data_IF_971331698972
#
_entry.id   IF_971331698972
#
_cell.length_a   1.000
_cell.length_b   1.000
_cell.length_c   1.000
_cell.angle_alpha   90.00
_cell.angle_beta   90.00
_cell.angle_gamma   90.00
#
_symmetry.space_group_name_H-M   'P 1'
#
loop_
_entity.id
_entity.type
_entity.pdbx_description
1 polymer ?
#
# COMPACT_ATOMS: atom_id res chain seq x y z
N UNK A 1 30.47 -43.81 -35.08
CA UNK A 1 29.47 -44.79 -35.75
C UNK A 1 28.37 -44.64 -35.54
N UNK A 2 27.34 -44.16 -35.95
CA UNK A 2 26.03 -44.22 -35.89
C UNK A 2 25.70 -45.89 -35.68
N UNK A 3 25.77 -46.61 -34.74
CA UNK A 3 25.01 -47.89 -35.40
C UNK A 3 24.23 -47.90 -34.19
N UNK A 4 22.96 -48.95 -34.54
CA UNK A 4 22.06 -49.24 -33.51
C UNK A 4 22.57 -50.39 -32.51
N UNK A 5 22.83 -49.74 -31.22
CA UNK A 5 23.58 -50.55 -29.84
C UNK A 5 22.77 -51.58 -29.76
N UNK A 6 22.67 -53.27 -29.63
CA UNK A 6 21.70 -54.10 -29.12
C UNK A 6 22.05 -54.49 -27.52
N UNK A 7 21.47 -54.93 -26.93
CA UNK A 7 22.16 -55.47 -25.54
C UNK A 7 21.56 -57.23 -25.53
N UNK A 8 22.31 -58.13 -25.66
CA UNK A 8 21.50 -59.46 -25.50
C UNK A 8 21.94 -59.90 -23.96
N UNK A 9 20.87 -60.36 -23.53
CA UNK A 9 20.95 -60.75 -21.86
C UNK A 9 20.62 -62.11 -21.96
N UNK A 10 21.77 -63.26 -21.39
CA UNK A 10 21.82 -64.51 -20.86
C UNK A 10 21.41 -64.97 -19.63
N UNK A 11 20.75 -65.80 -19.17
CA UNK A 11 20.36 -66.48 -17.65
C UNK A 11 20.23 -67.54 -18.05
N UNK A 12 20.58 -68.02 -16.71
CA UNK A 12 20.92 -70.06 -16.49
C UNK A 12 19.97 -70.18 -15.08
N UNK A 13 19.86 -68.99 -14.58
CA UNK A 13 19.50 -68.91 -13.08
C UNK A 13 18.94 -67.80 -12.35
N UNK A 14 18.97 -68.20 -10.86
CA UNK A 14 18.65 -66.93 -10.16
C UNK A 14 20.04 -65.87 -10.18
N UNK A 15 19.39 -64.69 -9.87
CA UNK A 15 20.24 -63.33 -9.67
C UNK A 15 20.60 -63.65 -8.24
N UNK A 16 21.93 -64.09 -8.12
CA UNK A 16 22.95 -63.62 -6.89
C UNK A 16 24.15 -62.97 -6.43
N UNK A 17 23.99 -62.28 -7.80
CA UNK A 17 25.64 -61.00 -7.16
C UNK A 17 25.19 -59.78 -7.98
N UNK A 18 24.37 -59.61 -8.26
CA UNK A 18 23.92 -58.32 -8.77
C UNK A 18 23.82 -57.48 -7.51
N UNK A 19 24.08 -55.99 -7.88
CA UNK A 19 24.18 -54.75 -6.90
C UNK A 19 23.45 -53.67 -7.55
N UNK A 20 22.80 -54.16 -8.32
CA UNK A 20 21.73 -53.06 -9.02
C UNK A 20 20.17 -53.51 -8.94
N UNK A 21 19.27 -52.25 -9.17
CA UNK A 21 18.06 -52.76 -8.68
C UNK A 21 17.44 -53.03 -10.22
N UNK A 22 16.52 -53.85 -10.44
CA UNK A 22 15.73 -54.20 -11.10
C UNK A 22 14.87 -52.85 -11.89
N UNK A 23 14.63 -51.92 -11.52
CA UNK A 23 14.37 -50.42 -11.09
C UNK A 23 15.64 -49.61 -12.43
N UNK A 24 16.86 -49.57 -11.63
CA UNK A 24 17.90 -49.29 -12.03
C UNK A 24 18.20 -49.86 -13.25
N UNK A 25 18.33 -50.63 -13.52
CA UNK A 25 18.46 -51.45 -14.86
C UNK A 25 17.58 -51.28 -15.71
N UNK A 26 16.22 -51.21 -15.85
CA UNK A 26 15.14 -50.08 -16.91
C UNK A 26 15.39 -49.33 -17.25
N UNK A 27 15.93 -48.06 -16.15
CA UNK A 27 16.21 -47.09 -16.27
C UNK A 27 17.50 -46.82 -17.35
N UNK A 28 18.38 -47.81 -17.13
CA UNK A 28 19.73 -47.52 -17.78
C UNK A 28 19.17 -47.68 -19.38
N UNK A 29 18.68 -49.27 -19.29
CA UNK A 29 18.26 -49.49 -20.65
C UNK A 29 17.16 -48.86 -21.53
N UNK A 30 16.59 -48.05 -20.83
CA UNK A 30 15.53 -46.75 -21.13
C UNK A 30 16.52 -45.78 -21.58
N UNK A 31 17.19 -45.08 -21.05
CA UNK A 31 18.36 -44.09 -21.59
C UNK A 31 19.59 -44.61 -22.36
N UNK A 32 19.71 -45.76 -22.53
CA UNK A 32 20.82 -46.07 -23.99
C UNK A 32 19.33 -46.64 -25.19
N UNK A 33 18.27 -46.68 -25.01
CA UNK A 33 17.51 -46.95 -26.48
C UNK A 33 17.92 -47.84 -27.30
N UNK A 34 18.25 -48.62 -26.64
CA UNK A 34 18.90 -49.89 -27.26
C UNK A 34 18.07 -51.60 -27.04
N UNK A 35 17.27 -52.10 -27.78
CA UNK A 35 16.98 -52.93 -27.67
C UNK A 35 17.51 -53.89 -27.27
N UNK A 36 16.95 -55.12 -26.39
CA UNK A 36 16.99 -55.94 -25.56
C UNK A 36 16.52 -57.42 -25.65
N UNK A 37 17.51 -58.48 -26.06
CA UNK A 37 16.88 -59.71 -26.23
C UNK A 37 17.70 -60.64 -25.29
N UNK A 38 16.36 -61.32 -24.18
CA UNK A 38 16.57 -62.19 -23.39
C UNK A 38 16.73 -63.44 -23.52
N UNK A 39 17.86 -64.46 -23.51
CA UNK A 39 17.22 -65.67 -23.29
C UNK A 39 17.65 -66.32 -22.24
N UNK A 40 16.55 -67.31 -21.56
CA UNK A 40 16.60 -67.54 -20.61
C UNK A 40 16.44 -69.10 -21.24
N UNK A 41 16.90 -70.02 -19.78
CA UNK A 41 17.48 -71.52 -19.87
C UNK A 41 16.26 -71.80 -18.91
N UNK A 42 15.23 -72.69 -19.32
CA UNK A 42 14.12 -73.27 -17.79
C UNK A 42 14.97 -74.02 -17.02
N UNK A 43 15.51 -73.47 -15.84
CA UNK A 43 15.71 -74.27 -14.85
C UNK A 43 14.92 -73.90 -13.62
N UNK A 44 14.79 -74.96 -12.81
CA UNK A 44 13.95 -74.87 -11.55
C UNK A 44 14.21 -73.73 -10.28
N UNK A 45 14.79 -72.96 -10.47
CA UNK A 45 14.61 -71.53 -9.74
C UNK A 45 14.66 -70.16 -10.17
N UNK A 46 14.32 -70.25 -11.65
CA UNK A 46 14.57 -68.78 -12.57
C UNK A 46 12.97 -68.12 -12.45
N UNK A 47 13.25 -66.50 -12.14
CA UNK A 47 12.14 -65.69 -12.34
C UNK A 47 12.19 -65.65 -13.59
N UNK A 48 11.28 -65.87 -14.83
CA UNK A 48 11.22 -65.62 -16.11
C UNK A 48 10.56 -64.44 -16.34
N UNK A 49 10.19 -63.70 -14.67
CA UNK A 49 8.61 -62.14 -14.92
C UNK A 49 9.89 -61.13 -15.18
N UNK A 50 11.06 -60.99 -13.94
CA UNK A 50 12.31 -60.16 -13.97
C UNK A 50 12.61 -59.72 -15.20
N UNK A 51 13.32 -60.50 -15.77
CA UNK A 51 13.62 -60.97 -17.74
C UNK A 51 13.01 -60.06 -18.17
N UNK A 52 11.55 -60.70 -18.03
CA UNK A 52 10.54 -60.56 -19.30
C UNK A 52 9.95 -59.09 -19.22
N UNK A 53 10.42 -58.38 -17.62
CA UNK A 53 9.77 -56.84 -17.71
C UNK A 53 11.29 -55.88 -17.93
N UNK A 54 12.45 -56.30 -18.17
CA UNK A 54 13.61 -55.94 -18.63
C UNK A 54 13.44 -55.84 -20.49
N UNK A 55 13.26 -56.81 -20.55
CA UNK A 55 12.96 -57.34 -22.20
C UNK A 55 11.97 -56.09 -22.97
N UNK A 56 10.92 -55.85 -22.19
CA UNK A 56 9.86 -55.26 -22.73
C UNK A 56 9.63 -53.70 -22.64
N UNK A 57 10.89 -52.91 -21.64
CA UNK A 57 11.02 -51.75 -21.19
C UNK A 57 11.67 -51.24 -22.55
N UNK A 58 11.98 -51.43 -24.12
CA UNK A 58 12.40 -50.66 -24.89
C UNK A 58 11.96 -51.54 -26.29
N UNK A 59 11.06 -50.23 -26.70
CA UNK A 59 10.17 -51.28 -28.25
C UNK A 59 11.05 -51.73 -29.10
N UNK A 60 10.92 -53.43 -29.20
CA UNK A 60 11.76 -53.88 -30.06
C UNK A 60 12.60 -54.71 -28.90
N UNK A 61 12.40 -55.14 -28.05
CA UNK A 61 12.90 -55.87 -27.24
C UNK A 61 12.70 -57.58 -27.30
N UNK A 62 12.94 -58.82 -27.05
CA UNK A 62 12.64 -59.92 -27.49
C UNK A 62 12.54 -60.52 -26.33
N UNK A 63 11.56 -61.76 -25.88
CA UNK A 63 12.28 -62.61 -25.04
C UNK A 63 12.25 -64.17 -24.95
N UNK A 64 13.19 -64.89 -25.43
CA UNK A 64 13.33 -66.21 -25.73
C UNK A 64 13.70 -67.34 -24.84
N UNK A 65 12.73 -68.03 -24.68
CA UNK A 65 12.47 -69.49 -23.57
C UNK A 65 13.39 -70.45 -23.90
N UNK A 66 14.11 -71.21 -23.74
CA UNK A 66 14.76 -72.58 -24.42
C UNK A 66 14.51 -73.37 -23.13
N UNK A 67 13.53 -74.47 -23.12
CA UNK A 67 13.59 -75.59 -22.51
C UNK A 67 14.31 -76.29 -22.34
N UNK A 68 15.21 -76.68 -23.42
CA UNK A 68 16.30 -78.05 -23.56
C UNK A 68 17.40 -77.40 -24.17
N UNK A 69 19.01 -77.22 -23.17
CA UNK A 69 20.10 -77.25 -23.78
C UNK A 69 20.63 -77.30 -25.27
N UNK A 70 19.66 -78.60 -25.93
CA UNK A 70 20.03 -79.17 -27.20
C UNK A 70 19.68 -77.64 -28.34
N UNK A 71 18.28 -76.94 -27.36
CA UNK A 71 18.17 -75.74 -28.29
C UNK A 71 18.36 -74.75 -28.47
N UNK A 72 19.44 -74.32 -27.30
CA UNK A 72 20.19 -73.44 -27.17
C UNK A 72 21.50 -72.66 -28.33
N UNK A 73 21.76 -73.74 -29.22
CA UNK A 73 22.21 -72.91 -30.42
C UNK A 73 21.81 -72.76 -31.55
N UNK A 74 20.36 -72.89 -31.66
CA UNK A 74 19.71 -72.22 -32.82
C UNK A 74 18.43 -70.95 -32.45
N UNK A 75 18.39 -71.21 -30.86
CA UNK A 75 18.00 -69.66 -29.79
C UNK A 75 18.89 -68.56 -30.59
N UNK A 76 19.92 -68.99 -30.28
CA UNK A 76 21.51 -68.17 -30.16
C UNK A 76 21.66 -67.23 -31.72
N UNK A 77 21.32 -68.51 -32.93
CA UNK A 77 21.38 -68.19 -33.88
C UNK A 77 20.33 -67.27 -34.68
N UNK A 78 19.41 -67.61 -34.31
CA UNK A 78 17.83 -66.85 -34.22
C UNK A 78 18.24 -65.24 -33.74
N UNK A 79 18.50 -65.43 -32.69
CA UNK A 79 18.95 -64.07 -32.30
C UNK A 79 19.98 -63.31 -33.07
N UNK A 80 20.77 -63.83 -33.45
CA UNK A 80 22.07 -63.32 -34.14
C UNK A 80 21.24 -62.76 -35.75
N UNK A 81 20.42 -63.87 -36.26
CA UNK A 81 20.07 -63.56 -37.44
C UNK A 81 18.45 -62.48 -37.44
N UNK A 82 18.43 -61.95 -36.40
CA UNK A 82 17.13 -60.98 -36.14
C UNK A 82 18.14 -59.74 -35.73
N UNK A 83 19.17 -59.98 -35.19
CA UNK A 83 19.96 -58.65 -35.04
C UNK A 83 20.72 -58.50 -36.35
N UNK A 84 21.08 -59.18 -36.88
CA UNK A 84 22.01 -58.72 -38.50
C UNK A 84 20.44 -58.81 -39.53
N UNK A 85 19.35 -59.01 -39.21
CA UNK A 85 18.27 -58.05 -40.00
C UNK A 85 17.41 -57.04 -39.68
N UNK A 86 18.06 -56.72 -38.88
CA UNK A 86 17.40 -54.66 -38.28
C UNK A 86 18.24 -53.88 -39.50
N UNK A 87 16.98 -52.59 -39.75
CA UNK A 87 17.02 -51.64 -40.72
C UNK A 87 16.92 -50.33 -39.72
N UNK A 88 18.07 -50.08 -39.71
CA UNK A 88 17.28 -48.33 -39.50
C UNK A 88 17.13 -47.30 -40.33
N UNK A 89 15.92 -46.62 -40.57
CA UNK A 89 15.25 -46.02 -41.25
C UNK A 89 15.56 -44.36 -40.14
N UNK A 90 16.54 -43.24 -41.21
CA UNK A 90 16.58 -42.04 -40.65
C UNK A 90 15.74 -41.32 -41.31
N UNK A 91 13.98 -40.61 -41.05
CA UNK A 91 13.36 -39.14 -41.61
C UNK A 91 13.47 -38.36 -41.24
N UNK A 92 14.01 -37.15 -42.35
CA UNK A 92 13.85 -35.98 -41.77
C UNK A 92 12.38 -35.55 -41.58
N UNK A 93 11.86 -34.73 -40.40
CA UNK A 93 10.24 -34.71 -40.74
C UNK A 93 10.68 -32.58 -40.98
N UNK A 94 9.62 -32.59 -41.77
CA UNK A 94 9.98 -30.68 -41.89
C UNK A 94 8.54 -30.34 -41.39
N UNK A 95 7.78 -31.01 -40.42
CA UNK A 95 6.99 -30.41 -39.42
C UNK A 95 7.50 -29.97 -38.33
N UNK A 96 6.83 -28.49 -38.23
CA UNK A 96 7.42 -27.77 -37.38
C UNK A 96 6.03 -27.65 -36.08
N UNK A 97 5.15 -27.80 -36.19
CA UNK A 97 4.14 -27.85 -35.28
C UNK A 97 4.32 -29.10 -34.09
N UNK A 98 4.45 -28.58 -33.09
CA UNK A 98 3.86 -29.28 -32.07
C UNK A 98 3.01 -30.71 -31.59
N UNK A 99 2.91 -31.38 -32.34
CA UNK A 99 1.94 -32.91 -32.58
C UNK A 99 3.08 -34.07 -32.70
N UNK A 100 1.55 -35.39 -32.24
CA UNK A 100 2.19 -36.58 -32.34
C UNK A 100 2.12 -36.95 -33.74
N UNK A 101 3.60 -37.51 -34.27
CA UNK A 101 4.00 -37.69 -35.38
C UNK A 101 3.31 -39.35 -35.41
N UNK A 102 3.16 -39.84 -36.29
CA UNK A 102 2.93 -41.57 -36.59
C UNK A 102 3.10 -41.54 -37.49
N UNK A 103 3.87 -42.52 -37.43
CA UNK A 103 5.12 -42.92 -38.59
C UNK A 103 4.51 -44.18 -38.52
N UNK A 104 3.93 -44.13 -40.25
CA UNK A 104 4.01 -45.87 -40.74
C UNK A 104 4.78 -46.38 -41.46
N UNK A 105 5.63 -47.23 -41.14
CA UNK A 105 6.28 -48.41 -42.30
C UNK A 105 6.34 -49.70 -42.70
N UNK A 106 6.22 -49.70 -44.20
CA UNK A 106 5.43 -50.22 -44.65
C UNK A 106 6.84 -51.32 -45.89
N UNK A 107 6.87 -52.57 -45.71
CA UNK A 107 8.14 -52.88 -45.90
C UNK A 107 7.49 -54.31 -47.51
N UNK A 108 8.08 -54.20 -48.37
CA UNK A 108 7.65 -55.38 -49.10
C UNK A 108 8.84 -56.10 -49.52
N UNK A 109 8.78 -57.67 -49.23
CA UNK A 109 9.76 -58.35 -50.09
C UNK A 109 9.28 -59.39 -50.14
N UNK A 110 9.43 -59.27 -51.57
CA UNK A 110 8.81 -60.60 -52.68
C UNK A 110 7.37 -60.57 -52.79
N UNK A 111 6.61 -61.50 -52.44
CA UNK A 111 5.11 -61.31 -52.39
C UNK A 111 4.84 -61.49 -51.27
N UNK A 112 5.32 -60.98 -50.05
CA UNK A 112 4.90 -60.45 -48.48
C UNK A 112 4.84 -58.90 -48.37
N UNK A 113 3.92 -58.30 -47.63
CA UNK A 113 4.01 -57.08 -47.57
C UNK A 113 3.83 -57.11 -45.94
N UNK A 114 4.41 -56.21 -44.95
CA UNK A 114 4.07 -56.34 -43.74
C UNK A 114 4.23 -54.58 -43.39
N UNK A 115 3.58 -54.04 -42.82
CA UNK A 115 3.51 -52.66 -42.42
C UNK A 115 3.37 -52.34 -40.93
N UNK A 116 4.06 -51.91 -40.00
CA UNK A 116 4.14 -51.56 -38.67
C UNK A 116 4.16 -49.93 -38.65
N UNK A 117 3.70 -49.66 -37.12
CA UNK A 117 3.60 -47.87 -36.98
C UNK A 117 3.88 -47.20 -35.76
N UNK A 118 4.75 -46.45 -35.15
CA UNK A 118 4.93 -45.73 -34.14
C UNK A 118 4.76 -44.24 -34.14
N UNK A 119 4.17 -44.11 -32.93
CA UNK A 119 3.94 -42.43 -32.80
C UNK A 119 5.23 -41.47 -31.81
N UNK A 120 5.84 -40.72 -32.61
CA UNK A 120 6.93 -39.85 -31.89
C UNK A 120 6.28 -38.39 -31.79
N UNK A 121 6.22 -38.37 -30.56
CA UNK A 121 6.20 -36.67 -30.11
C UNK A 121 7.16 -36.09 -30.87
N UNK A 122 6.40 -34.73 -31.64
CA UNK A 122 7.17 -33.72 -32.18
C UNK A 122 7.37 -32.40 -30.79
N UNK A 123 8.44 -32.33 -30.22
CA UNK A 123 8.83 -30.86 -29.22
C UNK A 123 9.64 -29.83 -29.74
N UNK A 124 9.61 -29.99 -31.42
CA UNK A 124 10.55 -28.64 -32.08
C UNK A 124 9.03 -27.79 -31.30
N UNK A 125 9.46 -25.88 -31.21
CA UNK A 125 8.68 -25.00 -31.18
C UNK A 125 8.81 -24.01 -31.83
N UNK A 126 8.67 -23.72 -33.14
CA UNK A 126 9.44 -22.55 -34.25
C UNK A 126 9.87 -21.20 -33.61
N UNK A 127 10.62 -20.46 -33.86
CA UNK A 127 11.29 -19.23 -33.09
C UNK A 127 10.95 -17.92 -33.46
N UNK A 128 9.75 -17.29 -33.48
CA UNK A 128 8.96 -15.99 -33.96
C UNK A 128 8.45 -15.97 -35.35
N UNK A 129 7.01 -15.83 -35.91
CA UNK A 129 6.41 -14.91 -35.20
C UNK A 129 4.70 -14.73 -35.10
N UNK A 130 4.09 -14.24 -33.72
CA UNK A 130 2.87 -14.68 -33.74
C UNK A 130 2.65 -15.38 -32.41
N UNK A 131 2.79 -14.39 -31.16
CA UNK A 131 1.42 -14.54 -29.70
C UNK A 131 2.67 -15.69 -28.79
N UNK A 132 3.48 -15.50 -28.34
CA UNK A 132 3.87 -16.18 -27.13
C UNK A 132 5.15 -16.08 -26.65
N UNK A 133 5.41 -14.43 -25.97
CA UNK A 133 6.72 -14.23 -25.00
C UNK A 133 7.14 -15.70 -24.03
N UNK A 134 8.27 -16.14 -24.16
CA UNK A 134 8.49 -17.20 -23.12
C UNK A 134 8.87 -16.52 -21.95
N UNK A 135 8.40 -16.54 -21.28
CA UNK A 135 8.22 -16.49 -19.22
C UNK A 135 10.01 -17.45 -18.93
N UNK A 136 10.75 -16.48 -19.17
CA UNK A 136 11.85 -17.12 -18.53
C UNK A 136 11.43 -17.21 -17.13
N UNK A 137 10.90 -17.64 -16.00
CA UNK A 137 11.49 -17.76 -14.63
C UNK A 137 12.89 -17.27 -14.24
N UNK A 138 12.08 -15.84 -13.83
CA UNK A 138 13.05 -15.26 -13.41
C UNK A 138 13.38 -15.58 -11.86
N UNK A 139 15.34 -15.86 -11.95
CA UNK A 139 16.02 -16.51 -11.29
C UNK A 139 14.65 -16.00 -9.83
N UNK A 140 14.26 -16.47 -8.75
CA UNK A 140 13.62 -16.18 -7.96
C UNK A 140 13.94 -14.96 -7.19
N UNK A 141 13.38 -13.70 -7.43
CA UNK A 141 13.41 -12.25 -7.02
C UNK A 141 14.28 -12.79 -5.23
N UNK A 142 15.16 -11.75 -4.23
CA UNK A 142 15.41 -11.95 -3.10
C UNK A 142 13.82 -12.51 -2.43
N UNK A 143 13.20 -11.60 -3.27
CA UNK A 143 11.39 -11.54 -2.38
C UNK A 143 10.47 -12.98 -2.33
N UNK A 144 11.35 -13.60 -2.29
CA UNK A 144 10.74 -15.47 -2.33
C UNK A 144 10.20 -15.52 -0.83
N UNK A 145 11.08 -14.27 0.05
CA UNK A 145 10.25 -13.99 2.06
C UNK A 145 9.46 -13.62 1.70
N UNK A 146 8.69 -12.71 0.83
CA UNK A 146 7.12 -12.02 0.55
C UNK A 146 5.92 -12.58 -0.34
N UNK A 147 6.12 -13.98 -1.04
CA UNK A 147 5.69 -14.61 -2.12
C UNK A 147 4.22 -15.55 -1.02
N UNK A 148 4.93 -16.05 -0.23
CA UNK A 148 4.21 -17.38 0.56
C UNK A 148 2.84 -16.65 1.77
N UNK A 149 2.13 -17.10 2.11
CA UNK A 149 0.77 -16.69 3.04
C UNK A 149 2.11 -16.56 4.41
N UNK A 150 3.47 -16.85 4.72
CA UNK A 150 4.05 -16.27 5.50
C UNK A 150 4.50 -15.01 5.08
N UNK A 151 4.99 -14.85 3.87
CA UNK A 151 5.07 -13.57 3.07
C UNK A 151 4.13 -12.16 3.22
N UNK A 152 3.19 -12.52 2.80
CA UNK A 152 1.80 -11.87 2.98
C UNK A 152 1.52 -11.57 4.16
N UNK A 153 1.74 -12.63 5.46
CA UNK A 153 1.28 -11.72 6.33
C UNK A 153 2.60 -11.24 7.60
N UNK A 154 3.78 -11.37 6.63
CA UNK A 154 5.11 -10.56 7.15
C UNK A 154 4.90 -8.79 6.70
N UNK A 155 4.41 -8.61 5.35
CA UNK A 155 4.23 -7.75 4.43
C UNK A 155 2.70 -6.73 5.19
N UNK A 156 1.54 -7.57 5.37
CA UNK A 156 0.41 -7.52 6.45
C UNK A 156 0.90 -6.98 7.62
N UNK A 157 2.09 -7.34 8.59
CA UNK A 157 2.71 -7.25 9.92
C UNK A 157 3.38 -6.06 9.74
N UNK A 158 4.39 -5.82 8.72
CA UNK A 158 5.06 -4.52 8.59
C UNK A 158 3.92 -3.41 8.20
N UNK A 159 3.12 -3.46 7.15
CA UNK A 159 2.32 -2.76 6.72
C UNK A 159 1.10 -2.43 8.37
N UNK A 160 1.17 -3.17 9.05
CA UNK A 160 0.40 -2.85 10.50
C UNK A 160 1.11 -1.91 10.87
N UNK A 161 2.75 -2.44 11.56
CA UNK A 161 3.19 -2.08 12.12
C UNK A 161 3.68 -0.14 11.68
N UNK A 162 3.59 0.21 10.62
CA UNK A 162 3.92 1.28 9.88
C UNK A 162 2.19 1.91 9.73
N UNK A 163 1.50 1.38 9.61
CA UNK A 163 -0.17 2.13 10.16
C UNK A 163 0.13 2.14 11.08
N UNK A 164 0.65 1.56 12.77
CA UNK A 164 0.45 1.75 13.53
C UNK A 164 1.93 2.82 14.39
N UNK A 165 2.54 2.74 13.75
CA UNK A 165 3.88 4.03 14.04
C UNK A 165 3.41 5.34 13.27
N UNK A 166 2.48 5.34 12.08
CA UNK A 166 1.77 6.35 11.42
C UNK A 166 0.80 6.87 11.70
N UNK A 167 -0.13 5.99 12.81
CA UNK A 167 -1.02 6.57 13.77
C UNK A 167 -0.69 6.31 15.04
N UNK A 168 0.07 6.22 15.46
CA UNK A 168 0.83 6.68 16.87
C UNK A 168 1.47 7.98 17.08
N UNK A 169 2.46 8.06 15.87
CA UNK A 169 2.45 9.44 15.11
C UNK A 169 1.27 10.58 14.67
N UNK A 170 0.86 10.56 14.36
CA UNK A 170 -0.46 11.09 14.06
C UNK A 170 -1.41 11.28 15.79
N UNK A 171 -1.73 10.26 16.47
CA UNK A 171 -2.13 10.38 18.01
C UNK A 171 -1.26 10.77 18.59
N UNK A 172 -0.09 10.84 18.45
CA UNK A 172 0.79 11.59 19.25
C UNK A 172 0.48 13.01 19.64
N UNK A 173 -0.74 13.32 20.64
CA UNK A 173 -0.98 14.74 21.07
C UNK A 173 0.21 14.35 22.15
N UNK A 174 1.04 15.64 21.74
CA UNK A 174 2.05 15.81 22.69
C UNK A 174 1.44 15.98 24.28
N UNK A 175 0.27 15.59 24.71
CA UNK A 175 -0.43 16.22 25.87
C UNK A 175 0.49 16.10 27.38
N UNK A 176 1.70 16.44 27.58
CA UNK A 176 2.68 16.13 28.43
C UNK A 176 4.07 16.95 27.63
N UNK A 177 4.16 17.25 26.72
CA UNK A 177 5.47 17.73 26.21
C UNK A 177 5.52 19.62 26.33
N UNK A 178 4.89 20.09 26.81
CA UNK A 178 4.83 21.49 26.89
C UNK A 178 5.21 22.07 28.14
N UNK A 179 5.72 21.18 29.04
CA UNK A 179 6.20 21.68 30.44
C UNK A 179 7.66 21.86 30.21
N UNK A 180 8.64 20.73 29.53
CA UNK A 180 9.83 20.76 29.13
C UNK A 180 10.42 21.62 27.95
N UNK A 181 9.56 21.73 26.92
CA UNK A 181 9.34 22.69 25.54
C UNK A 181 9.33 23.79 26.33
N UNK A 182 8.10 24.51 27.51
CA UNK A 182 8.23 25.95 27.62
C UNK A 182 9.50 26.05 28.41
N UNK A 183 10.16 25.91 29.26
CA UNK A 183 11.84 25.58 29.44
C UNK A 183 12.42 25.52 28.79
N UNK A 184 12.93 25.04 27.70
CA UNK A 184 13.95 24.78 26.24
C UNK A 184 13.13 26.42 25.88
N UNK A 185 12.19 26.57 25.05
CA UNK A 185 11.74 28.07 24.83
C UNK A 185 12.56 29.17 26.06
N UNK A 186 11.69 28.99 27.26
CA UNK A 186 12.64 30.38 28.07
C UNK A 186 14.25 30.01 28.12
N UNK A 187 14.67 28.93 28.04
CA UNK A 187 16.11 29.05 27.52
C UNK A 187 16.70 29.81 26.39
N UNK A 188 16.26 29.33 25.30
CA UNK A 188 16.60 29.92 23.85
C UNK A 188 16.38 31.32 24.13
N UNK A 189 15.18 32.05 24.47
CA UNK A 189 14.50 33.44 24.40
C UNK A 189 16.31 34.01 25.31
N UNK A 190 16.94 33.74 26.16
CA UNK A 190 18.24 34.17 26.56
C UNK A 190 19.88 34.29 26.08
N UNK A 191 19.52 33.01 25.11
CA UNK A 191 21.04 32.19 24.48
C UNK A 191 21.15 32.70 22.66
N UNK A 192 19.93 33.51 22.43
CA UNK A 192 20.21 33.71 20.97
C UNK A 192 20.87 34.99 20.91
N UNK A 193 21.66 35.55 21.17
CA UNK A 193 22.34 37.05 20.87
C UNK A 193 23.85 36.52 19.97
N UNK A 194 24.29 35.54 19.46
CA UNK A 194 25.64 35.08 19.08
C UNK A 194 25.95 34.57 17.95
N UNK A 195 24.62 33.56 17.46
CA UNK A 195 25.48 32.51 16.23
C UNK A 195 24.14 32.64 15.23
N UNK A 196 23.75 34.13 14.17
CA UNK A 196 23.10 34.08 12.57
C UNK A 196 24.05 33.07 12.18
N UNK A 197 25.34 32.46 12.17
CA UNK A 197 25.69 31.52 11.10
C UNK A 197 25.82 30.09 11.36
N UNK A 198 25.06 29.69 12.19
CA UNK A 198 25.01 28.22 12.83
C UNK A 198 23.29 27.80 12.26
N UNK A 199 22.48 28.96 12.11
CA UNK A 199 21.09 28.48 12.13
C UNK A 199 20.19 27.82 10.84
N UNK A 200 21.51 27.70 9.70
CA UNK A 200 21.26 26.73 8.75
C UNK A 200 21.73 25.43 9.07
N UNK A 201 22.46 25.32 10.27
CA UNK A 201 22.74 23.56 10.13
C UNK A 201 22.51 22.86 11.75
N UNK A 202 21.44 23.35 12.42
CA UNK A 202 21.14 22.95 13.29
C UNK A 202 19.41 22.72 13.30
N UNK A 203 18.36 23.06 12.84
CA UNK A 203 17.18 22.79 13.00
C UNK A 203 16.55 21.69 12.62
N UNK A 204 17.05 20.47 13.87
CA UNK A 204 16.95 19.30 13.49
C UNK A 204 15.24 19.55 14.03
N UNK A 205 14.85 18.93 12.43
CA UNK A 205 12.94 18.53 13.08
C UNK A 205 12.77 17.31 13.71
N UNK A 206 11.75 17.02 13.97
CA UNK A 206 11.64 15.72 14.40
C UNK A 206 12.36 14.72 13.92
N UNK A 207 12.23 14.66 12.50
CA UNK A 207 12.81 13.01 11.70
C UNK A 207 14.56 13.28 11.20
N UNK A 208 14.58 14.54 11.65
CA UNK A 208 15.95 15.19 11.57
C UNK A 208 17.31 14.42 12.72
N UNK A 209 16.67 13.63 14.09
CA UNK A 209 17.29 13.69 15.18
C UNK A 209 17.75 11.71 15.02
N UNK A 210 17.49 11.43 13.59
CA UNK A 210 17.83 9.97 13.34
C UNK A 210 18.26 9.08 11.86
N UNK A 211 19.12 8.76 12.13
CA UNK A 211 20.17 8.29 10.73
C UNK A 211 19.43 8.26 9.69
N UNK A 212 18.28 7.56 9.81
CA UNK A 212 17.54 7.11 8.31
C UNK A 212 16.44 8.23 8.09
N UNK A 213 15.90 8.98 9.19
CA UNK A 213 15.73 10.42 8.76
C UNK A 213 16.20 11.17 8.01
N UNK A 214 17.38 11.91 8.56
CA UNK A 214 18.19 12.63 7.45
C UNK A 214 18.81 12.45 6.10
N UNK A 215 18.41 10.74 6.11
CA UNK A 215 18.88 11.10 4.59
C UNK A 215 17.84 10.55 3.88
N UNK A 216 16.51 10.47 4.34
CA UNK A 216 15.33 11.05 3.71
C UNK A 216 15.10 12.12 3.11
N UNK A 217 15.65 13.24 4.63
CA UNK A 217 14.97 14.48 4.28
C UNK A 217 16.61 15.12 3.32
N UNK A 218 17.32 14.64 3.04
CA UNK A 218 18.86 15.08 1.98
C UNK A 218 18.07 15.00 0.88
N UNK A 219 17.12 13.66 0.42
CA UNK A 219 17.29 13.39 -0.56
C UNK A 219 15.80 14.07 -1.09
N UNK A 220 15.18 13.73 -0.34
CA UNK A 220 13.78 15.23 -0.60
C UNK A 220 13.79 16.36 -0.72
N UNK A 221 14.84 16.85 -0.09
CA UNK A 221 15.80 18.27 -0.58
C UNK A 221 16.19 18.46 -2.26
N UNK A 222 16.34 17.35 -2.60
CA UNK A 222 17.16 17.42 -3.89
C UNK A 222 16.06 17.43 -5.09
N UNK A 223 14.41 17.32 -4.78
CA UNK A 223 13.72 17.26 -5.48
C UNK A 223 13.46 18.88 -5.87
N UNK A 224 13.49 19.30 -6.76
CA UNK A 224 13.13 20.89 -7.29
C UNK A 224 11.66 21.78 -7.11
N UNK A 225 11.23 22.38 -5.72
CA UNK A 225 10.23 22.40 -5.88
C UNK A 225 10.17 24.18 -5.93
N UNK A 226 8.60 24.44 -5.75
CA UNK A 226 8.34 26.35 -5.87
C UNK A 226 8.89 26.92 -4.15
N UNK A 227 9.60 27.65 -3.95
CA UNK A 227 9.54 28.49 -2.99
C UNK A 227 8.50 28.89 -1.98
N UNK A 228 7.80 29.16 -2.65
CA UNK A 228 6.01 29.50 -2.34
C UNK A 228 5.29 28.15 -1.96
N UNK A 229 5.21 27.42 -2.36
CA UNK A 229 4.44 25.67 -1.41
C UNK A 229 4.94 25.52 -0.28
N UNK A 230 6.54 25.60 -0.47
CA UNK A 230 7.53 25.14 1.00
C UNK A 230 7.04 26.58 2.40
N UNK A 231 7.14 27.79 1.79
CA UNK A 231 6.84 28.84 2.42
C UNK A 231 5.24 28.89 2.71
N UNK A 232 4.24 28.59 2.24
CA UNK A 232 2.62 28.08 2.47
C UNK A 232 2.88 26.94 3.43
N UNK A 233 2.96 26.03 3.21
CA UNK A 233 3.25 24.88 3.80
C UNK A 233 3.69 24.75 4.87
N UNK A 234 5.25 25.57 5.55
CA UNK A 234 5.52 26.27 6.54
C UNK A 234 4.83 26.77 7.52
N UNK A 235 4.12 27.95 7.04
CA UNK A 235 2.74 28.67 7.30
C UNK A 235 1.64 27.80 7.94
N UNK A 236 1.41 27.26 7.33
CA UNK A 236 0.26 26.16 7.64
C UNK A 236 0.54 25.25 8.92
N UNK A 237 1.59 24.58 8.96
CA UNK A 237 2.82 23.73 10.29
C UNK A 237 3.08 24.56 11.33
N UNK A 238 3.33 26.02 11.15
CA UNK A 238 3.52 27.01 12.50
C UNK A 238 2.03 27.07 12.76
N UNK A 239 1.25 27.23 11.64
CA UNK A 239 -0.28 27.53 12.16
C UNK A 239 -0.57 26.28 13.20
N UNK A 240 -0.45 25.20 12.62
CA UNK A 240 -1.00 24.07 13.39
C UNK A 240 -0.48 23.55 14.94
N UNK A 241 0.87 24.20 15.33
CA UNK A 241 1.89 24.17 16.42
C UNK A 241 3.00 23.21 16.07
N UNK A 242 3.02 22.96 14.96
CA UNK A 242 3.85 21.77 14.49
C UNK A 242 4.91 22.05 14.14
N UNK A 243 5.88 21.14 14.88
CA UNK A 243 7.55 21.27 14.87
C UNK A 243 7.55 20.82 13.82
N UNK A 244 7.41 20.26 12.94
CA UNK A 244 7.88 19.64 11.58
C UNK A 244 8.12 20.67 10.40
N UNK A 245 9.40 20.28 9.47
CA UNK A 245 9.66 21.36 8.88
C UNK A 245 8.89 20.67 7.60
N UNK A 246 8.97 21.56 6.00
CA UNK A 246 7.81 21.51 4.93
C UNK A 246 8.38 20.20 4.38
N UNK A 247 9.79 19.70 4.54
CA UNK A 247 10.51 18.54 4.20
C UNK A 247 10.06 17.16 4.89
N UNK A 248 9.19 17.28 6.21
CA UNK A 248 9.14 16.44 7.11
C UNK A 248 7.91 15.50 6.68
N UNK A 249 6.94 16.90 6.71
CA UNK A 249 5.37 16.90 6.53
C UNK A 249 5.33 16.05 4.65
N UNK A 250 6.25 16.46 4.03
CA UNK A 250 5.95 15.54 2.65
C UNK A 250 6.10 14.23 2.48
N UNK A 251 7.61 14.22 3.49
CA UNK A 251 7.64 12.58 3.59
C UNK A 251 7.23 11.88 4.48
N UNK A 252 6.19 12.43 5.31
CA UNK A 252 5.47 11.83 5.93
C UNK A 252 3.89 11.39 5.49
N UNK A 253 3.80 12.63 4.14
CA UNK A 253 2.76 12.52 3.34
C UNK A 253 3.04 11.41 2.05
N UNK A 254 4.26 11.02 2.10
CA UNK A 254 4.83 10.03 0.74
C UNK A 254 4.91 8.97 1.64
N UNK A 255 5.58 8.61 2.75
CA UNK A 255 5.28 7.97 3.41
C UNK A 255 3.88 7.10 3.86
N UNK A 256 2.78 8.08 3.91
CA UNK A 256 1.42 7.32 4.03
C UNK A 256 0.60 7.16 2.80
N UNK A 257 1.24 7.34 1.51
CA UNK A 257 0.78 7.01 0.37
C UNK A 257 1.38 6.04 0.16
N UNK A 258 2.24 5.56 0.11
CA UNK A 258 3.22 3.58 0.11
C UNK A 258 2.58 3.20 1.34
N UNK A 259 2.20 3.21 2.31
CA UNK A 259 1.80 2.67 3.23
C UNK A 259 0.53 2.21 2.55
N UNK A 260 -0.23 3.13 2.44
CA UNK A 260 -1.93 3.08 1.85
C UNK A 260 -2.17 2.34 0.28
N UNK A 261 -0.99 2.33 -0.45
CA UNK A 261 -0.83 1.54 -1.29
C UNK A 261 -0.52 0.30 -1.15
N UNK A 262 0.37 -0.20 -0.31
CA UNK A 262 0.78 -1.23 0.12
C UNK A 262 0.05 -2.29 1.02
N UNK A 263 -0.97 -1.70 1.91
CA UNK A 263 -2.14 -2.03 2.33
C UNK A 263 -3.63 -2.47 1.25
N UNK A 264 -3.66 -1.42 0.54
CA UNK A 264 -4.84 -1.98 -0.15
C UNK A 264 -4.44 -3.05 -1.21
N UNK A 265 -3.24 -2.91 -2.15
CA UNK A 265 -2.83 -4.24 -2.98
C UNK A 265 -2.55 -5.69 -2.04
N UNK A 266 -2.36 -5.29 -0.85
CA UNK A 266 -1.72 -6.70 -0.14
C UNK A 266 -3.19 -6.87 0.72
N UNK A 267 -3.88 -6.45 1.21
CA UNK A 267 -4.87 -6.93 2.44
C UNK A 267 -6.20 -7.16 1.63
N UNK A 268 -6.75 -6.85 0.42
CA UNK A 268 -8.02 -6.78 -0.44
C UNK A 268 -7.97 -7.23 -1.45
N UNK A 269 -6.99 -7.24 -2.22
CA UNK A 269 -6.14 -8.36 -3.65
C UNK A 269 -6.90 -7.69 -4.73
N UNK A 270 -7.66 -6.01 -4.48
CA UNK A 270 -8.44 -5.33 -5.48
C UNK A 270 -7.33 -4.41 -5.84
N UNK A 271 -6.73 -4.24 -7.43
CA UNK A 271 -6.29 -3.45 -7.72
C UNK A 271 -6.99 -1.77 -7.67
N UNK A 272 -8.06 -1.62 -7.72
CA UNK A 272 -8.79 -0.20 -7.47
C UNK A 272 -9.08 0.35 -6.43
N UNK A 273 -8.61 -0.74 -4.84
CA UNK A 273 -8.93 -0.40 -3.68
C UNK A 273 -7.38 0.26 -3.34
N UNK A 274 -6.27 -0.04 -3.85
CA UNK A 274 -5.45 0.22 -3.79
C UNK A 274 -5.16 1.73 -4.33
N UNK A 275 -5.64 1.98 -5.30
CA UNK A 275 -5.55 3.65 -5.39
C UNK A 275 -5.81 4.48 -4.79
N UNK A 276 -7.45 3.59 -4.06
CA UNK A 276 -8.23 4.63 -3.09
C UNK A 276 -7.35 4.45 -1.68
N UNK A 277 -6.62 3.89 -1.28
CA UNK A 277 -6.05 3.87 0.10
C UNK A 277 -4.46 4.69 -0.25
N UNK A 278 -4.20 4.84 -1.45
CA UNK A 278 -3.21 5.68 -1.98
C UNK A 278 -2.99 6.94 -1.57
N UNK A 279 -4.44 7.16 -2.02
CA UNK A 279 -4.86 8.27 -2.52
C UNK A 279 -5.41 9.03 -0.88
N UNK A 280 -6.07 8.07 -0.03
CA UNK A 280 -6.57 8.26 1.19
C UNK A 280 -5.30 8.55 2.02
N UNK A 281 -4.01 7.92 2.19
CA UNK A 281 -2.64 8.32 2.52
C UNK A 281 -2.31 9.12 2.41
N UNK A 282 -2.39 9.56 1.06
CA UNK A 282 -1.78 10.92 0.73
C UNK A 282 -2.40 12.11 1.17
N UNK A 283 -3.65 12.26 0.74
CA UNK A 283 -4.92 13.65 1.51
C UNK A 283 -4.96 13.20 2.72
N UNK A 284 -4.56 12.29 4.19
CA UNK A 284 -5.00 12.41 5.28
C UNK A 284 -4.12 13.30 6.10
N UNK A 285 -2.88 13.05 5.78
CA UNK A 285 -1.93 14.17 6.59
C UNK A 285 -2.59 15.40 6.37
N UNK A 286 -2.85 16.09 5.09
CA UNK A 286 -3.41 17.12 4.30
C UNK A 286 -4.90 17.79 5.28
N UNK A 287 -5.31 16.56 5.52
CA UNK A 287 -7.31 16.99 6.41
C UNK A 287 -6.63 17.37 7.94
N UNK A 288 -5.82 16.24 7.82
CA UNK A 288 -5.53 16.48 10.24
C UNK A 288 -5.03 17.70 9.90
N UNK A 289 -3.83 18.16 8.96
CA UNK A 289 -3.10 19.48 9.42
C UNK A 289 -4.15 20.77 9.48
N UNK A 290 -5.20 20.76 7.97
CA UNK A 290 -6.33 21.68 8.26
C UNK A 290 -7.40 21.90 9.01
N UNK A 291 -7.31 20.55 9.76
CA UNK A 291 -8.43 20.12 10.38
C UNK A 291 -8.02 20.86 11.98
N UNK A 292 -6.73 20.53 12.27
CA UNK A 292 -5.64 21.34 13.27
C UNK A 292 -6.37 22.56 13.34
N UNK A 293 -5.23 23.10 12.42
CA UNK A 293 -5.07 24.81 12.22
C UNK A 293 -6.50 25.35 12.67
N UNK A 294 -7.91 24.78 11.89
CA UNK A 294 -8.74 25.46 12.01
C UNK A 294 -9.60 25.27 13.55
N UNK A 295 -9.34 23.66 14.05
CA UNK A 295 -9.71 24.26 15.42
C UNK A 295 -8.47 25.00 16.48
N UNK A 296 -7.31 24.95 16.46
CA UNK A 296 -6.37 26.19 16.93
C UNK A 296 -6.65 27.43 17.04
N UNK A 297 -7.25 27.57 15.70
CA UNK A 297 -7.38 28.99 15.12
C UNK A 297 -8.67 29.54 15.74
N UNK A 298 -10.01 28.24 15.98
CA UNK A 298 -11.51 28.98 16.39
C UNK A 298 -11.26 28.69 18.09
N UNK A 299 -10.37 27.84 18.65
CA UNK A 299 -9.70 28.15 20.07
C UNK A 299 -9.17 29.86 20.22
N UNK A 300 -7.86 29.91 19.76
CA UNK A 300 -7.68 31.56 20.11
C UNK A 300 -8.53 32.41 19.74
N UNK A 301 -9.57 32.21 18.72
CA UNK A 301 -10.68 33.27 18.56
C UNK A 301 -11.92 33.13 19.59
N UNK A 302 -12.03 32.29 20.06
CA UNK A 302 -13.04 32.30 20.76
C UNK A 302 -12.77 32.44 22.53
N UNK A 303 -11.29 33.02 22.78
CA UNK A 303 -10.72 33.48 23.76
C UNK A 303 -10.14 34.75 23.38
N UNK A 304 -10.52 35.05 22.44
CA UNK A 304 -10.23 36.65 22.09
C UNK A 304 -10.76 37.59 22.98
N UNK A 305 -12.33 37.67 22.86
CA UNK A 305 -12.87 38.91 23.52
C UNK A 305 -12.25 38.98 25.14
N UNK A 306 -12.50 37.37 26.22
CA UNK A 306 -11.80 37.76 27.21
C UNK A 306 -10.19 38.27 27.53
N UNK A 307 -9.97 38.09 26.35
CA UNK A 307 -8.07 38.52 26.62
C UNK A 307 -7.68 40.11 26.20
N UNK A 308 -9.00 40.37 25.39
CA UNK A 308 -8.82 41.84 25.05
C UNK A 308 -9.29 43.26 26.21
N UNK A 309 -10.59 42.13 26.75
CA UNK A 309 -10.76 42.34 28.07
C UNK A 309 -9.79 43.11 29.57
N UNK A 310 -8.96 41.72 29.01
CA UNK A 310 -8.05 41.32 30.55
C UNK A 310 -6.88 42.88 29.56
N UNK A 311 -6.33 42.89 28.23
CA UNK A 311 -5.37 43.56 27.60
C UNK A 311 -6.30 45.38 28.44
N UNK A 312 -7.47 45.37 28.35
CA UNK A 312 -8.00 46.74 28.31
C UNK A 312 -8.24 47.09 29.75
N UNK A 313 -8.68 46.00 30.95
CA UNK A 313 -8.32 46.45 32.35
C UNK A 313 -7.15 46.59 32.60
N UNK A 314 -5.87 45.84 32.21
CA UNK A 314 -4.27 46.35 32.26
C UNK A 314 -4.22 47.73 31.71
N UNK A 315 -3.91 48.14 30.90
CA UNK A 315 -4.08 49.69 30.29
C UNK A 315 -5.17 50.86 31.35
N UNK A 316 -6.20 50.19 31.45
CA UNK A 316 -7.52 50.80 32.50
C UNK A 316 -6.71 51.18 33.71
N UNK A 317 -5.60 50.05 34.17
CA UNK A 317 -4.80 50.22 35.56
C UNK A 317 -3.54 51.31 35.24
N UNK A 318 -3.37 52.02 34.15
CA UNK A 318 -2.63 52.61 34.22
C UNK A 318 -0.68 51.59 33.59
N UNK A 319 -0.87 50.42 33.33
CA UNK A 319 0.03 49.72 33.30
C UNK A 319 0.02 50.22 31.28
N UNK A 320 1.87 50.23 31.56
CA UNK A 320 2.30 50.17 29.64
C UNK A 320 1.56 49.47 28.81
N UNK A 321 1.48 49.65 27.96
CA UNK A 321 1.04 48.39 26.68
C UNK A 321 2.12 46.85 26.49
N UNK A 322 3.07 47.16 26.60
CA UNK A 322 4.32 46.34 26.58
C UNK A 322 4.01 45.15 28.03
N UNK A 323 3.57 45.89 29.29
CA UNK A 323 3.24 45.52 30.49
C UNK A 323 1.84 44.49 30.30
N UNK A 324 1.07 45.23 29.67
CA UNK A 324 -0.03 44.35 29.18
C UNK A 324 -0.21 43.37 28.62
N UNK A 325 0.69 43.28 27.66
CA UNK A 325 0.56 42.03 26.67
C UNK A 325 1.23 41.20 27.55
N UNK A 326 2.64 41.63 28.50
CA UNK A 326 2.97 40.34 29.33
C UNK A 326 2.01 39.57 29.89
N UNK A 327 0.82 40.34 31.02
CA UNK A 327 0.03 39.89 31.86
C UNK A 327 -0.65 39.09 30.85
N UNK A 328 -1.38 39.26 29.63
CA UNK A 328 -2.16 38.85 28.79
C UNK A 328 -1.25 37.16 28.07
N UNK A 329 0.02 37.59 28.07
CA UNK A 329 1.59 36.34 27.75
C UNK A 329 1.26 34.96 28.66
N UNK A 330 0.52 35.80 30.29
CA UNK A 330 1.19 35.15 31.66
C UNK A 330 -0.81 34.25 31.96
N UNK A 331 -1.30 34.96 32.15
CA UNK A 331 -2.88 34.72 32.54
C UNK A 331 -3.77 34.40 31.10
N UNK A 332 -3.41 34.26 29.67
CA UNK A 332 -4.45 33.25 28.54
C UNK A 332 -4.36 31.72 28.74
N UNK A 333 -5.14 31.41 28.37
CA UNK A 333 -4.87 30.14 28.38
C UNK A 333 -3.98 29.34 26.95
N UNK A 334 -3.51 28.80 26.48
CA UNK A 334 -3.12 27.96 25.19
C UNK A 334 -3.90 27.76 24.36
N UNK A 335 -3.92 28.65 22.94
CA UNK A 335 -3.31 29.08 22.18
C UNK A 335 -3.01 30.53 22.51
N UNK A 336 -3.37 31.12 22.84
CA UNK A 336 -3.48 32.66 23.33
C UNK A 336 -2.16 33.11 23.97
N UNK A 337 -1.98 32.79 24.96
CA UNK A 337 -0.56 32.63 25.65
C UNK A 337 0.51 32.71 25.16
N UNK A 338 0.64 31.54 24.45
CA UNK A 338 2.15 31.30 23.61
C UNK A 338 2.15 32.07 22.53
N UNK A 339 1.32 32.34 21.97
CA UNK A 339 1.56 33.79 20.57
C UNK A 339 1.60 35.06 21.62
N UNK A 340 1.78 35.42 22.05
CA UNK A 340 1.48 37.20 23.04
C UNK A 340 2.84 37.10 23.83
N UNK A 341 3.21 35.31 24.40
CA UNK A 341 4.73 35.51 24.74
C UNK A 341 5.87 35.90 23.73
N UNK A 342 5.42 35.23 22.60
CA UNK A 342 5.95 35.59 21.40
C UNK A 342 5.92 36.73 20.71
N UNK A 343 5.27 37.48 20.51
CA UNK A 343 5.00 39.08 20.53
C UNK A 343 6.33 39.78 21.34
N UNK A 344 5.98 39.16 22.60
CA UNK A 344 6.53 39.81 23.61
C UNK A 344 8.46 39.94 23.48
N UNK A 345 8.65 38.83 23.03
CA UNK A 345 9.95 37.99 22.80
C UNK A 345 10.46 38.51 21.31
N UNK A 346 9.79 38.89 20.22
CA UNK A 346 9.68 39.25 19.31
C UNK A 346 10.67 41.18 19.16
N UNK A 347 9.35 41.66 19.99
CA UNK A 347 9.84 42.58 20.32
C UNK A 347 11.02 42.95 21.20
N UNK A 348 11.52 42.01 22.25
CA UNK A 348 12.60 42.07 23.00
C UNK A 348 13.46 42.12 22.05
N UNK A 349 13.36 41.76 20.79
CA UNK A 349 15.02 41.33 19.81
C UNK A 349 14.89 42.44 19.22
N UNK A 350 14.08 43.57 19.24
CA UNK A 350 13.93 45.12 18.56
C UNK A 350 13.26 45.40 17.44
N UNK A 351 12.47 43.86 17.62
CA UNK A 351 11.16 44.07 16.18
C UNK A 351 9.89 45.13 16.40
N UNK A 352 9.14 45.73 15.78
CA UNK A 352 8.31 46.86 16.00
C UNK A 352 6.97 45.94 16.79
N UNK A 353 6.27 46.29 17.44
CA UNK A 353 5.18 45.60 18.25
C UNK A 353 4.51 45.46 17.47
N UNK A 354 4.25 46.40 16.08
CA UNK A 354 3.31 46.72 15.48
C UNK A 354 3.34 45.18 14.70
N UNK A 355 4.45 45.33 14.33
CA UNK A 355 4.74 44.29 12.96
C UNK A 355 5.11 42.69 13.70
N UNK A 356 5.57 42.71 15.11
CA UNK A 356 5.40 41.71 15.61
C UNK A 356 3.47 41.19 15.87
N UNK A 357 2.68 42.20 16.34
CA UNK A 357 1.62 41.36 16.53
C UNK A 357 0.99 41.43 14.96
N UNK A 358 1.53 42.02 13.82
CA UNK A 358 0.93 41.67 12.32
C UNK A 358 1.46 40.22 11.80
N UNK A 359 2.39 39.94 12.30
CA UNK A 359 2.92 38.55 12.24
C UNK A 359 2.39 37.55 13.09
N UNK A 360 1.90 38.09 14.35
CA UNK A 360 0.98 36.94 15.06
C UNK A 360 -0.60 36.99 14.53
N UNK A 361 -0.57 38.12 13.96
CA UNK A 361 -2.14 37.64 12.73
C UNK A 361 -1.93 37.06 11.77
N UNK A 362 -1.21 37.01 10.76
CA UNK A 362 -0.79 36.09 10.10
C UNK A 362 -0.14 34.48 10.59
N UNK A 363 0.22 34.66 11.51
CA UNK A 363 0.75 33.22 12.23
C UNK A 363 -1.36 32.22 12.75
N UNK A 364 -1.64 33.26 13.56
CA UNK A 364 -2.87 32.49 13.77
C UNK A 364 -4.39 32.39 12.81
N UNK A 365 -4.28 33.96 11.83
CA UNK A 365 -5.22 33.96 10.75
C UNK A 365 -6.58 34.14 11.67
N UNK A 366 -7.39 34.40 11.12
CA UNK A 366 -8.59 34.80 11.46
C UNK A 366 -9.03 36.09 11.23
N UNK A 367 -10.08 36.17 10.58
CA UNK A 367 -10.33 37.54 9.89
C UNK A 367 -10.29 38.57 11.03
N UNK A 368 -11.68 38.68 12.08
CA UNK A 368 -11.55 39.21 13.20
C UNK A 368 -10.20 40.02 14.20
N UNK A 369 -9.09 38.73 14.21
CA UNK A 369 -7.85 39.13 14.99
C UNK A 369 -7.33 39.98 14.20
N UNK A 370 -7.45 40.03 12.53
CA UNK A 370 -6.62 40.82 11.80
C UNK A 370 -6.88 42.38 11.88
N UNK A 371 -8.47 42.56 11.99
CA UNK A 371 -9.36 43.45 12.41
C UNK A 371 -9.06 44.29 13.52
N UNK A 372 -8.51 43.31 14.82
CA UNK A 372 -7.80 43.49 15.81
C UNK A 372 -7.14 44.37 16.06
N UNK A 373 -5.77 43.45 15.83
CA UNK A 373 -4.29 43.66 15.16
C UNK A 373 -4.30 45.50 14.57
N UNK A 374 -5.26 45.54 13.24
CA UNK A 374 -5.23 46.61 12.56
C UNK A 374 -5.99 47.92 13.40
N UNK A 375 -6.85 47.64 14.31
CA UNK A 375 -7.14 48.94 14.80
C UNK A 375 -6.45 49.33 16.06
N UNK A 376 -5.68 48.05 16.71
CA UNK A 376 -4.65 49.02 17.88
C UNK A 376 -3.39 49.63 17.39
N UNK A 377 -3.05 48.96 16.15
CA UNK A 377 -2.12 49.63 15.30
C UNK A 377 -2.22 51.38 15.13
N UNK A 378 -3.15 51.14 14.67
CA UNK A 378 -4.02 52.57 14.41
C UNK A 378 -4.21 53.48 15.48
N UNK A 379 -5.13 52.81 16.64
CA UNK A 379 -5.05 53.55 17.89
C UNK A 379 -4.10 54.28 18.92
N UNK A 380 -2.53 53.37 18.41
CA UNK A 380 -1.45 53.81 18.74
C UNK A 380 -0.69 54.13 17.94
N UNK A 381 -0.78 54.61 16.68
CA UNK A 381 -0.21 55.63 16.03
C UNK A 381 -0.82 57.08 16.17
N UNK A 382 -2.02 57.00 16.33
CA UNK A 382 -3.04 58.25 16.64
C UNK A 382 -3.19 59.04 17.74
N UNK A 383 -2.63 57.73 18.83
CA UNK A 383 -2.58 58.28 20.39
C UNK A 383 -3.60 58.02 21.13
N UNK A 384 -4.45 57.30 20.49
CA UNK A 384 -6.35 57.70 20.99
C UNK A 384 -6.19 56.69 22.26
N UNK A 385 -7.44 56.76 23.26
CA UNK A 385 -7.44 55.84 24.45
C UNK A 385 -7.76 54.56 23.81
N UNK A 386 -7.01 53.52 23.83
CA UNK A 386 -6.41 52.08 23.82
C UNK A 386 -7.43 51.12 24.32
N UNK A 387 -7.90 51.26 25.61
CA UNK A 387 -8.36 50.97 26.44
C UNK A 387 -9.83 51.22 26.50
N UNK A 388 -10.34 52.20 25.96
CA UNK A 388 -12.03 52.11 25.20
C UNK A 388 -11.97 51.06 24.25
N UNK A 389 -10.93 51.31 22.92
CA UNK A 389 -11.26 50.50 22.08
C UNK A 389 -11.10 49.56 22.05
N UNK A 390 -10.18 48.93 23.04
CA UNK A 390 -10.31 47.47 23.40
C UNK A 390 -11.49 46.69 24.17
N UNK A 391 -12.00 47.30 24.71
CA UNK A 391 -13.21 47.04 25.52
C UNK A 391 -14.70 47.00 24.15
N UNK A 392 -14.75 48.14 23.27
CA UNK A 392 -15.67 47.64 22.54
C UNK A 392 -15.75 46.56 21.76
N UNK A 393 -14.32 46.72 21.20
CA UNK A 393 -13.89 45.52 20.01
C UNK A 393 -14.08 43.76 21.19
N UNK A 394 -13.72 43.82 21.95
CA UNK A 394 -14.13 42.78 22.90
C UNK A 394 -15.68 42.55 23.07
N UNK A 395 -16.58 43.74 23.55
CA UNK A 395 -18.14 43.75 23.36
C UNK A 395 -18.48 43.50 21.83
N UNK A 396 -17.92 43.85 21.55
CA UNK A 396 -18.69 43.26 19.39
C UNK A 396 -18.29 42.00 19.11
N UNK A 397 -17.34 41.91 20.14
CA UNK A 397 -16.68 40.09 19.40
C UNK A 397 -17.66 38.64 20.31
N UNK A 398 -18.04 39.61 21.40
CA UNK A 398 -18.43 39.00 22.57
C UNK A 398 -19.92 38.55 21.82
N UNK A 399 -20.48 39.93 21.56
CA UNK A 399 -22.03 39.58 20.89
C UNK A 399 -22.04 38.83 19.73
N UNK A 400 -21.08 38.90 18.56
CA UNK A 400 -20.70 38.25 17.49
C UNK A 400 -20.57 36.43 18.20
N UNK A 401 -20.31 36.23 19.16
CA UNK A 401 -19.92 34.88 19.37
C UNK A 401 -21.49 34.24 20.28
N UNK A 402 -21.89 35.48 20.59
CA UNK A 402 -23.18 34.49 20.97
C UNK A 402 -24.48 34.37 20.21
N UNK A 403 -24.09 35.34 19.03
CA UNK A 403 -25.30 35.09 17.82
C UNK A 403 -24.70 33.94 17.05
N UNK A 404 -23.53 33.80 17.08
CA UNK A 404 -22.94 32.26 16.33
C UNK A 404 -23.10 30.75 17.11
N UNK A 405 -23.06 31.12 18.71
CA UNK A 405 -23.64 30.03 19.57
C UNK A 405 -25.26 30.33 18.60
N UNK A 406 -25.94 30.93 19.11
CA UNK A 406 -27.80 30.62 19.00
C UNK A 406 -28.02 30.00 17.64
N UNK A 407 -26.96 30.69 16.23
CA UNK A 407 -27.62 29.88 15.25
C UNK A 407 -27.01 28.44 15.02
N UNK A 408 -25.62 27.97 15.79
CA UNK A 408 -25.01 26.63 15.73
C UNK A 408 -26.35 25.88 16.44
N UNK A 409 -27.31 26.47 17.96
CA UNK A 409 -28.05 25.38 18.72
C UNK A 409 -29.26 25.76 17.89
N UNK A 410 -29.86 26.84 16.93
CA UNK A 410 -31.25 26.59 16.37
C UNK A 410 -30.94 25.65 15.18
N UNK A 411 -29.90 25.92 14.41
CA UNK A 411 -29.53 24.94 13.26
C UNK A 411 -29.25 23.64 13.82
N UNK A 412 -28.86 23.19 14.81
CA UNK A 412 -28.36 21.91 15.28
C UNK A 412 -30.01 20.70 15.41
N UNK A 413 -31.29 21.42 15.59
CA UNK A 413 -32.27 20.92 15.33
C UNK A 413 -32.75 20.52 14.19
N UNK A 414 -32.73 21.73 13.07
CA UNK A 414 -32.62 21.35 11.68
C UNK A 414 -31.88 20.45 10.84
N UNK A 415 -30.55 20.38 11.57
CA UNK A 415 -29.73 19.31 10.91
C UNK A 415 -30.33 17.88 11.68
N UNK A 416 -30.65 17.96 12.58
CA UNK A 416 -30.79 16.61 13.44
C UNK A 416 -32.38 15.64 12.34
N UNK A 417 -33.03 16.61 12.07
CA UNK A 417 -34.25 16.63 11.64
C UNK A 417 -33.90 15.86 9.79
N UNK A 418 -33.24 16.63 9.24
CA UNK A 418 -32.53 16.54 8.10
C UNK A 418 -32.00 14.94 7.85
N UNK A 419 -30.99 14.63 9.46
CA UNK A 419 -30.46 13.79 9.47
C UNK A 419 -31.29 12.55 9.24
N UNK A 420 -32.07 12.61 10.14
CA UNK A 420 -33.52 11.37 10.46
C UNK A 420 -34.04 11.19 9.31
N UNK A 421 -34.38 12.38 8.57
CA UNK A 421 -35.52 12.12 7.12
C UNK A 421 -34.28 11.49 6.28
N UNK A 422 -33.25 11.49 6.19
CA UNK A 422 -32.25 10.88 5.52
C UNK A 422 -32.16 9.63 5.76
N UNK A 423 -31.52 8.96 7.08
CA UNK A 423 -31.27 7.81 7.74
C UNK A 423 -32.64 6.67 7.74
N UNK A 424 -33.82 7.27 7.43
CA UNK A 424 -35.16 6.71 7.52
C UNK A 424 -35.36 5.52 6.75
N UNK A 425 -35.22 6.09 5.18
CA UNK A 425 -35.51 4.94 3.99
C UNK A 425 -34.47 4.06 4.11
N UNK A 426 -32.82 4.30 4.39
CA UNK A 426 -32.10 3.48 4.56
C UNK A 426 -32.04 2.14 5.92
N UNK A 427 -32.90 3.34 7.12
CA UNK A 427 -32.84 2.31 8.00
C UNK A 427 -34.24 0.99 8.10
N UNK A 428 -35.25 1.91 6.81
CA UNK A 428 -36.46 1.21 7.18
C UNK A 428 -35.84 -0.43 5.62
N UNK A 429 -35.11 -0.12 4.84
CA UNK A 429 -34.69 -0.90 3.77
C UNK A 429 -33.75 -2.04 4.76
N UNK A 430 -32.95 -1.60 5.55
CA UNK A 430 -32.19 -2.40 6.60
C UNK A 430 -33.41 -3.37 7.55
N UNK A 431 -34.01 -2.52 8.15
CA UNK A 431 -35.21 -3.73 8.78
C UNK A 431 -35.47 -4.75 8.00
N UNK A 432 -36.43 -4.49 6.67
CA UNK A 432 -37.50 -4.68 5.93
C UNK A 432 -36.22 -5.85 5.42
N UNK A 433 -35.13 -5.81 5.70
CA UNK A 433 -34.12 -6.96 4.84
C UNK A 433 -33.68 -8.47 5.83
N UNK A 434 -33.75 -8.23 6.99
CA UNK A 434 -33.51 -9.15 8.27
C UNK A 434 -35.88 -9.43 8.55
N UNK A 435 -36.49 -8.46 8.41
CA UNK A 435 -38.11 -8.74 8.91
C UNK A 435 -38.65 -9.52 7.85
N UNK A 436 -38.51 -9.52 6.32
CA UNK A 436 -39.27 -9.93 5.10
C UNK A 436 -37.97 -10.08 3.69
N UNK A 437 -36.83 -10.69 3.54
CA UNK A 437 -35.77 -10.70 3.17
C UNK A 437 -36.92 -10.82 1.35
N UNK A 438 -38.25 -11.89 1.65
CA UNK A 438 -39.14 -12.21 0.21
C UNK A 438 -39.22 -10.64 -0.87
N UNK A 439 -39.54 -9.65 0.36
CA UNK A 439 -39.84 -8.31 -0.31
C UNK A 439 -38.77 -7.20 -0.96
N UNK A 440 -37.67 -7.23 -0.48
CA UNK A 440 -36.70 -6.42 -0.67
C UNK A 440 -36.38 -7.46 -1.79
N UNK A 441 -36.18 -8.92 -2.10
CA UNK A 441 -35.82 -10.09 -3.33
C UNK A 441 -36.92 -9.24 -4.39
N UNK A 442 -38.32 -9.29 -4.36
CA UNK A 442 -38.89 -8.33 -5.54
C UNK A 442 -38.53 -7.37 -5.67
N UNK A 443 -38.39 -6.53 -4.93
CA UNK A 443 -38.06 -4.63 -5.29
C UNK A 443 -36.77 -4.78 -6.11
N UNK A 444 -35.45 -5.88 -5.31
CA UNK A 444 -34.03 -5.49 -6.61
C UNK A 444 -34.68 -6.43 -7.43
N UNK A 445 -34.95 -7.30 -7.59
CA UNK A 445 -34.98 -8.60 -8.79
C UNK A 445 -35.65 -7.78 -10.45
N UNK A 446 -37.18 -7.07 -10.06
CA UNK A 446 -37.88 -6.64 -11.03
C UNK A 446 -37.32 -5.31 -11.16
N UNK A 447 -37.46 -5.00 -12.44
CA UNK A 447 -37.21 -3.84 -13.68
C UNK A 447 -37.56 -2.97 -12.87
N UNK A 448 -38.65 -2.49 -12.62
CA UNK A 448 -39.71 -1.78 -12.15
C UNK A 448 -38.98 -1.15 -10.81
N UNK A 449 -38.94 -2.31 -9.95
CA UNK A 449 -38.55 -2.31 -8.80
C UNK A 449 -36.49 -1.25 -8.68
N UNK A 450 -35.82 -1.46 -9.39
CA UNK A 450 -34.59 -1.03 -9.91
C UNK A 450 -34.90 0.08 -10.09
N UNK A 451 -35.44 0.78 -11.22
CA UNK A 451 -36.12 2.23 -11.70
C UNK A 451 -36.48 2.80 -10.47
N UNK A 452 -37.61 2.44 -9.25
CA UNK A 452 -38.12 2.96 -8.23
C UNK A 452 -37.17 3.33 -7.67
N UNK A 453 -36.28 2.29 -7.07
CA UNK A 453 -34.90 2.57 -6.20
C UNK A 453 -34.15 3.79 -7.23
N UNK A 454 -33.75 3.75 -8.24
CA UNK A 454 -32.45 5.04 -8.46
C UNK A 454 -32.99 6.50 -8.67
N UNK A 455 -34.88 6.36 -8.36
CA UNK A 455 -35.57 7.49 -8.55
C UNK A 455 -35.84 8.17 -7.18
N UNK A 456 -35.82 7.12 -6.46
CA UNK A 456 -35.81 7.41 -4.59
C UNK A 456 -34.79 7.60 -4.22
N UNK A 457 -33.19 7.25 -4.31
CA UNK A 457 -32.01 7.50 -4.59
C UNK A 457 -31.86 9.06 -5.13
N UNK A 458 -32.25 9.24 -6.12
CA UNK A 458 -32.32 11.09 -6.83
C UNK A 458 -33.21 11.61 -6.11
N UNK A 459 -34.01 11.28 -5.62
CA UNK A 459 -35.16 12.58 -4.64
C UNK A 459 -34.33 12.62 -3.47
N UNK A 460 -33.87 11.57 -2.93
CA UNK A 460 -32.99 11.51 -1.40
C UNK A 460 -32.09 13.29 -1.47
N UNK A 461 -31.66 12.27 -2.73
CA UNK A 461 -30.18 13.13 -3.16
C UNK A 461 -30.18 15.01 -3.35
N UNK A 462 -32.00 15.26 -3.91
CA UNK A 462 -32.51 16.24 -4.27
C UNK A 462 -32.64 16.87 -3.01
N UNK A 463 -33.34 16.86 -1.90
CA UNK A 463 -33.67 16.72 -0.83
C UNK A 463 -32.75 17.26 -0.07
N UNK A 464 -31.47 16.16 0.24
CA UNK A 464 -30.46 16.58 0.70
C UNK A 464 -30.03 18.19 0.39
N UNK A 465 -29.74 18.16 -0.74
CA UNK A 465 -29.13 19.66 -1.12
C UNK A 465 -29.97 20.67 -0.96
N UNK A 466 -30.98 20.05 -0.92
CA UNK A 466 -32.49 21.66 -0.25
C UNK A 466 -32.46 21.63 1.35
N UNK A 467 -31.90 21.02 1.83
CA UNK A 467 -32.02 20.79 3.35
C UNK A 467 -30.76 21.56 3.43
N UNK A 468 -29.54 21.05 3.05
CA UNK A 468 -28.27 21.73 3.22
C UNK A 468 -28.67 22.93 2.58
N UNK A 469 -29.09 23.62 1.85
CA UNK A 469 -29.35 24.91 1.70
C UNK A 469 -29.87 25.62 2.32
N UNK A 470 -30.90 25.42 2.39
CA UNK A 470 -31.92 26.03 3.94
C UNK A 470 -31.37 26.13 5.20
N UNK A 471 -30.06 25.15 5.37
CA UNK A 471 -29.85 25.26 6.97
C UNK A 471 -28.53 26.06 6.91
N UNK A 472 -28.17 26.40 6.20
CA UNK A 472 -26.59 27.08 5.49
C UNK A 472 -27.09 28.85 6.04
N UNK A 473 -27.19 28.94 7.22
CA UNK A 473 -27.30 30.58 7.40
C UNK A 473 -26.09 30.97 7.82
N UNK A 474 -25.73 32.03 6.73
CA UNK A 474 -24.49 32.73 6.80
C UNK A 474 -24.51 33.74 7.50
N UNK A 475 -23.37 34.18 8.39
CA UNK A 475 -23.49 35.15 9.45
C UNK A 475 -22.49 36.05 9.31
#
# INVERSE_FOLDING_TARGET
>A
MNGQHNIVVFTDGADTSSKATLAGAQAAIQSADAPTTGVLLNTTQVDPTALRSITDTVKGGKFLQVSDRNQLASSFAQAAQSIASQYVLSYPSAATTPSQLNIAVSAKVGGVSATDQSTVLNERSNPGVGGGIPTVAPDKPIVGAFGGKTGLYLGAAAAFIGVLIFFAMLLYRPAGAEAERMLQRRLRLYTRGRDKKKEKEQQEGVLGGTAIGRRAVELADRVPRSKQFDEKLQKELDQAGWLFRSTEFILLQVGGAIVGLALGWGLLARPWLGVVFFVLGALAPRVILSNRISKRTAEFLSQLPDTLQLLAGSLQAGYGFMQALDTCAKEAIEPTSTEFARVLSESRLGMPVEDALEAMADRVGGEDFRWVVMAINIQRQVGGNLATLLTTVANTLREREQVRRQIKVLSAEGRLSAIILVILPFALVGYLSVVNPSYLHQLTSATVGKIAIMIALVLIGIGSLWMRKIIKIDV
#
